data_IF_281609136455
#
_entry.id   IF_281609136455
#
_cell.length_a   1.000
_cell.length_b   1.000
_cell.length_c   1.000
_cell.angle_alpha   90.00
_cell.angle_beta   90.00
_cell.angle_gamma   90.00
#
_symmetry.space_group_name_H-M   'P 1'
#
loop_
_entity.id
_entity.type
_entity.pdbx_description
1 polymer ?
#
# COMPACT_ATOMS: atom_id res chain seq x y z
N UNK A 1 13.14 24.76 -28.02
CA UNK A 1 13.36 24.37 -26.53
C UNK A 1 11.44 24.25 -26.00
N UNK A 2 10.59 24.25 -26.96
CA UNK A 2 9.30 23.76 -26.52
C UNK A 2 8.83 22.68 -25.91
N UNK A 3 9.72 21.39 -26.72
CA UNK A 3 9.29 20.09 -26.67
C UNK A 3 9.82 19.45 -25.51
N UNK A 4 10.68 19.71 -24.90
CA UNK A 4 11.52 19.43 -23.35
C UNK A 4 10.63 19.67 -22.27
N UNK A 5 10.35 20.78 -22.12
CA UNK A 5 9.43 21.16 -20.88
C UNK A 5 7.60 20.72 -21.18
N UNK A 6 7.21 20.10 -22.20
CA UNK A 6 6.01 19.50 -22.27
C UNK A 6 6.22 17.94 -22.22
N UNK A 7 7.44 17.43 -22.31
CA UNK A 7 7.97 16.20 -22.15
C UNK A 7 7.87 15.98 -20.63
N UNK A 8 8.63 16.66 -20.05
CA UNK A 8 9.11 16.71 -18.78
C UNK A 8 7.53 16.68 -17.75
N UNK A 9 7.02 17.66 -18.24
CA UNK A 9 5.64 17.94 -17.41
C UNK A 9 4.52 16.39 -17.75
N UNK A 10 4.68 15.61 -19.10
CA UNK A 10 4.33 14.89 -19.39
C UNK A 10 4.48 13.58 -18.30
N UNK A 11 6.00 13.78 -17.98
CA UNK A 11 6.73 12.04 -17.81
C UNK A 11 6.03 12.05 -15.95
N UNK A 12 6.32 13.32 -15.74
CA UNK A 12 6.24 13.97 -13.94
C UNK A 12 4.39 13.50 -13.68
N UNK A 13 3.27 13.77 -14.86
CA UNK A 13 1.84 13.23 -14.40
C UNK A 13 1.71 11.97 -14.21
N UNK A 14 2.78 11.40 -15.43
CA UNK A 14 2.44 9.51 -15.20
C UNK A 14 2.96 9.34 -14.27
N UNK A 15 3.95 9.54 -13.83
CA UNK A 15 4.72 9.10 -12.34
C UNK A 15 3.93 9.56 -10.94
N UNK A 16 3.17 10.53 -11.20
CA UNK A 16 2.28 10.64 -9.93
C UNK A 16 0.73 9.90 -10.09
N UNK A 17 0.61 9.81 -11.84
CA UNK A 17 -0.91 8.95 -11.42
C UNK A 17 -0.35 7.65 -11.78
N UNK A 18 0.78 6.78 -11.35
CA UNK A 18 1.05 5.72 -11.16
C UNK A 18 1.17 5.28 -9.48
N UNK A 19 1.57 6.60 -8.95
CA UNK A 19 1.48 6.14 -7.17
C UNK A 19 0.03 6.44 -6.94
N UNK A 20 -0.79 7.34 -7.41
CA UNK A 20 -2.30 7.25 -7.46
C UNK A 20 -2.81 5.71 -7.27
N UNK A 21 -2.80 5.24 -8.50
CA UNK A 21 -3.19 3.79 -8.86
C UNK A 21 -2.62 2.56 -8.10
N UNK A 22 -1.23 2.96 -7.63
CA UNK A 22 -0.70 1.97 -6.30
C UNK A 22 -1.64 2.27 -5.28
N UNK A 23 -1.98 2.96 -4.79
CA UNK A 23 -3.01 3.71 -3.09
C UNK A 23 -4.39 3.39 -3.95
N UNK A 24 -5.04 3.19 -5.00
CA UNK A 24 -5.84 2.25 -5.24
C UNK A 24 -6.03 1.49 -5.04
N UNK A 25 -5.10 0.77 -5.26
CA UNK A 25 -4.95 -0.65 -5.79
C UNK A 25 -4.93 -1.46 -4.23
N UNK A 26 -3.99 -0.88 -3.39
CA UNK A 26 -3.76 -1.46 -1.96
C UNK A 26 -5.14 -0.67 -1.54
N UNK A 27 -6.20 0.31 -1.44
CA UNK A 27 -6.73 0.45 -0.70
C UNK A 27 -8.39 -0.51 -1.08
N UNK A 28 -8.08 -1.06 -2.32
CA UNK A 28 -8.92 -2.35 -2.78
C UNK A 28 -8.73 -3.50 -2.51
N UNK A 29 -7.55 -3.51 -1.71
CA UNK A 29 -6.47 -5.49 -1.61
C UNK A 29 -7.42 -5.86 -0.25
N UNK A 30 -7.59 -5.16 1.02
CA UNK A 30 -8.83 -5.50 1.88
C UNK A 30 -10.25 -6.61 0.63
N UNK A 31 -10.88 -6.23 -0.19
CA UNK A 31 -11.84 -6.83 -0.99
C UNK A 31 -11.16 -7.72 -1.44
N UNK A 32 -10.10 -7.73 -2.16
CA UNK A 32 -10.01 -8.69 -3.26
C UNK A 32 -8.43 -9.72 -2.49
N UNK A 33 -8.48 -10.21 -0.62
CA UNK A 33 -7.93 -11.12 -0.54
C UNK A 33 -6.18 -10.47 -0.36
N UNK A 34 -6.13 -9.51 -0.74
CA UNK A 34 -4.77 -8.73 -0.49
C UNK A 34 -3.88 -8.84 -1.97
N UNK A 35 -4.76 -9.17 -2.93
CA UNK A 35 -4.13 -9.37 -4.32
C UNK A 35 -3.81 -8.43 -5.01
N UNK A 36 -4.99 -7.45 -4.77
CA UNK A 36 -4.20 -6.09 -5.68
C UNK A 36 -3.37 -5.20 -4.76
N UNK A 37 -2.94 -5.34 -3.78
CA UNK A 37 -1.48 -5.16 -2.84
C UNK A 37 -0.17 -5.42 -3.65
N UNK A 38 -0.38 -6.84 -3.80
CA UNK A 38 0.89 -7.46 -4.48
C UNK A 38 1.27 -6.82 -5.99
N UNK A 39 0.03 -6.52 -6.58
CA UNK A 39 0.09 -5.81 -7.75
C UNK A 39 0.08 -4.83 -8.00
N UNK A 40 0.49 -3.35 -6.35
CA UNK A 40 0.75 -2.39 -6.85
C UNK A 40 2.25 -2.55 -6.46
N UNK A 41 2.80 -3.20 -5.44
CA UNK A 41 4.05 -3.72 -5.12
C UNK A 41 4.95 -4.18 -6.28
N UNK A 42 4.36 -4.55 -7.17
CA UNK A 42 4.97 -5.12 -8.50
C UNK A 42 5.16 -3.87 -9.00
N UNK A 43 4.29 -2.43 -9.28
CA UNK A 43 4.16 -1.62 -10.26
C UNK A 43 5.52 -0.37 -8.97
N UNK A 44 5.59 -0.80 -8.05
CA UNK A 44 6.69 -0.42 -7.10
C UNK A 44 8.11 -0.65 -7.67
N UNK A 45 7.90 -1.90 -7.69
CA UNK A 45 9.27 -2.41 -8.14
C UNK A 45 9.94 -1.89 -9.45
N UNK A 46 9.00 -2.38 -10.58
CA UNK A 46 9.30 -2.27 -11.71
C UNK A 46 9.47 -0.42 -11.83
N UNK A 47 9.07 0.27 -11.19
CA UNK A 47 8.93 1.52 -11.54
C UNK A 47 10.47 2.37 -10.37
N UNK A 48 11.44 1.24 -9.63
CA UNK A 48 11.87 1.87 -8.26
C UNK A 48 12.89 2.90 -8.64
N UNK A 49 13.21 2.13 -9.96
CA UNK A 49 14.51 3.24 -11.05
C UNK A 49 14.39 4.47 -11.66
N UNK A 50 12.95 4.93 -11.44
CA UNK A 50 12.70 6.21 -11.87
C UNK A 50 11.88 6.76 -10.60
N UNK A 51 11.77 6.02 -9.63
CA UNK A 51 11.61 6.71 -8.43
C UNK A 51 13.03 7.27 -7.39
N UNK A 52 14.11 7.19 -7.90
CA UNK A 52 15.50 7.58 -7.34
C UNK A 52 15.43 8.84 -7.03
N UNK A 53 15.47 9.40 -5.87
CA UNK A 53 16.17 10.69 -5.50
C UNK A 53 14.50 11.96 -5.75
N UNK A 54 13.41 11.17 -6.33
CA UNK A 54 12.04 12.02 -5.93
C UNK A 54 11.16 11.70 -5.20
N UNK A 55 9.98 12.64 -4.18
CA UNK A 55 9.81 12.16 -3.39
C UNK A 55 8.22 11.45 -3.77
N UNK A 56 8.38 10.34 -4.65
CA UNK A 56 7.39 9.28 -5.44
C UNK A 56 8.41 8.67 -4.43
N UNK A 57 9.13 8.36 -4.28
CA UNK A 57 10.04 6.78 -3.92
C UNK A 57 9.56 6.66 -2.64
N UNK A 58 9.48 7.44 -1.55
CA UNK A 58 9.27 7.91 -0.30
C UNK A 58 7.63 6.88 -0.03
N UNK A 59 6.83 7.47 -1.44
CA UNK A 59 5.45 6.92 -1.13
C UNK A 59 5.73 5.47 -1.03
N UNK A 60 6.25 4.83 -2.50
CA UNK A 60 6.88 3.45 -2.76
C UNK A 60 6.89 2.51 -1.76
N UNK A 61 8.02 3.69 -1.21
CA UNK A 61 8.64 2.29 0.22
C UNK A 61 7.36 2.55 1.69
N UNK A 62 6.64 3.46 2.00
CA UNK A 62 5.78 3.63 2.33
C UNK A 62 4.43 2.57 1.90
N UNK A 63 4.23 2.17 0.94
CA UNK A 63 3.11 1.14 0.57
C UNK A 63 3.86 -0.18 0.65
N UNK A 64 5.29 -0.28 0.55
CA UNK A 64 6.02 -1.46 0.83
C UNK A 64 6.48 -1.96 2.25
N UNK A 65 6.57 -1.22 3.05
CA UNK A 65 6.72 -1.58 4.18
C UNK A 65 5.05 -1.82 5.01
N UNK A 66 3.85 -0.89 4.22
CA UNK A 66 2.64 -1.28 4.82
C UNK A 66 2.47 -2.78 4.59
N UNK A 67 2.61 -3.12 3.35
CA UNK A 67 2.44 -4.34 2.37
C UNK A 67 2.71 -5.55 3.72
N UNK A 68 4.45 -5.47 3.94
CA UNK A 68 4.97 -6.70 4.28
C UNK A 68 4.55 -6.66 6.14
N UNK A 69 4.31 -5.32 6.52
CA UNK A 69 3.51 -5.29 7.80
C UNK A 69 2.03 -5.60 8.03
N UNK A 70 1.57 -5.64 7.00
CA UNK A 70 -0.14 -6.29 6.80
C UNK A 70 0.24 -7.91 6.43
N UNK A 71 1.02 -8.23 5.50
CA UNK A 71 1.54 -9.25 5.45
C UNK A 71 1.89 -10.24 6.52
N UNK A 72 2.94 -9.83 7.64
CA UNK A 72 3.28 -10.71 8.72
C UNK A 72 1.99 -10.58 9.62
N UNK A 73 1.37 -10.08 9.47
CA UNK A 73 -0.22 -9.56 10.24
C UNK A 73 -0.82 -10.54 10.39
N UNK A 74 -1.45 -11.00 8.56
CA UNK A 74 -2.22 -11.80 8.10
C UNK A 74 -1.42 -13.13 8.73
N UNK A 75 -0.52 -13.47 8.68
CA UNK A 75 0.16 -14.62 8.85
C UNK A 75 0.01 -14.50 10.16
N UNK A 76 0.10 -13.52 11.06
CA UNK A 76 -0.08 -14.01 12.27
C UNK A 76 -1.23 -14.37 12.58
N UNK A 77 -2.14 -13.71 12.75
CA UNK A 77 -3.66 -13.87 12.44
C UNK A 77 -4.10 -15.21 11.71
N UNK A 78 -3.53 -15.83 10.84
CA UNK A 78 -3.82 -16.81 10.42
C UNK A 78 -3.31 -18.06 11.06
N UNK A 79 -2.20 -18.27 12.04
CA UNK A 79 -1.46 -18.90 12.65
C UNK A 79 -2.28 -18.87 13.92
N UNK A 80 -2.57 -17.88 14.63
CA UNK A 80 -3.65 -17.62 15.90
C UNK A 80 -4.75 -18.57 15.44
N UNK A 81 -5.37 -17.93 14.65
CA UNK A 81 -6.70 -18.58 13.85
C UNK A 81 -6.63 -20.20 13.61
N UNK A 82 -5.38 -20.49 13.15
CA UNK A 82 -4.93 -21.87 12.79
C UNK A 82 -4.96 -22.73 14.31
N UNK A 83 -4.34 -22.16 14.81
CA UNK A 83 -4.48 -22.90 16.79
C UNK A 83 -5.46 -22.58 17.36
N UNK A 84 -6.29 -22.06 17.22
CA UNK A 84 -7.79 -21.62 17.84
C UNK A 84 -9.02 -23.08 17.28
N UNK A 85 -8.57 -23.03 16.06
CA UNK A 85 -9.85 -23.89 15.41
C UNK A 85 -10.04 -24.92 15.95
N UNK A 86 -9.46 -25.79 16.58
CA UNK A 86 -9.86 -26.23 17.50
C UNK A 86 -11.12 -26.10 18.53
N UNK A 87 -11.24 -24.56 19.19
CA UNK A 87 -12.03 -24.47 19.79
C UNK A 87 -13.36 -22.96 18.81
N UNK A 88 -14.65 -23.89 19.58
CA UNK A 88 -15.66 -22.30 18.56
C UNK A 88 -15.04 -20.94 19.21
N UNK A 89 -15.06 -20.87 20.35
CA UNK A 89 -14.47 -19.42 20.51
C UNK A 89 -13.20 -18.53 19.98
N UNK A 90 -12.70 -19.32 19.27
CA UNK A 90 -12.02 -18.64 18.42
C UNK A 90 -11.95 -17.97 17.01
N UNK A 91 -13.01 -18.61 16.84
CA UNK A 91 -13.92 -17.66 15.68
C UNK A 91 -14.02 -16.39 15.89
N UNK A 92 -14.88 -16.02 16.80
CA UNK A 92 -15.04 -14.26 17.73
C UNK A 92 -14.08 -13.91 17.75
N UNK A 93 -12.74 -14.68 18.30
CA UNK A 93 -11.89 -13.66 18.89
C UNK A 93 -11.05 -13.41 17.68
N UNK A 94 -10.67 -13.89 16.65
CA UNK A 94 -10.34 -14.12 15.54
C UNK A 94 -10.55 -12.71 14.64
N UNK A 95 -11.89 -12.78 14.64
CA UNK A 95 -12.56 -11.12 14.14
C UNK A 95 -12.10 -9.87 14.29
N UNK A 96 -11.07 -9.86 15.86
CA UNK A 96 -11.04 -8.52 16.13
C UNK A 96 -9.75 -8.03 15.66
N UNK A 97 -8.71 -8.88 15.14
CA UNK A 97 -7.29 -8.37 15.17
C UNK A 97 -7.49 -8.70 13.95
N UNK A 98 -8.44 -8.87 12.81
CA UNK A 98 -8.57 -9.17 11.26
C UNK A 98 -9.10 -7.58 10.90
N UNK A 99 -10.36 -7.26 12.29
CA UNK A 99 -10.58 -6.13 11.50
C UNK A 99 -9.56 -4.43 12.48
N UNK A 100 -9.18 -5.10 13.45
CA UNK A 100 -8.21 -3.62 13.68
C UNK A 100 -7.22 -3.48 12.87
N UNK A 101 -6.29 -4.86 11.76
CA UNK A 101 -5.66 -4.59 10.90
C UNK A 101 -6.18 -3.75 9.52
N UNK A 102 -7.46 -4.15 9.16
CA UNK A 102 -8.44 -3.31 8.16
C UNK A 102 -7.98 -2.10 8.63
N UNK A 103 -8.66 -1.61 9.45
CA UNK A 103 -8.55 -0.07 10.38
C UNK A 103 -7.09 0.24 9.87
N UNK A 104 -6.36 0.11 10.95
CA UNK A 104 -4.95 0.09 10.52
C UNK A 104 -4.22 0.34 9.07
N UNK A 105 -4.31 -0.37 8.22
CA UNK A 105 -3.95 -0.67 7.16
C UNK A 105 -4.68 0.55 6.17
N UNK A 106 -5.99 0.75 6.37
CA UNK A 106 -7.29 1.32 5.92
C UNK A 106 -6.59 3.45 6.24
N UNK A 107 -6.13 3.36 7.41
CA UNK A 107 -5.54 4.22 8.08
C UNK A 107 -4.01 4.74 7.27
N UNK A 108 -3.15 3.75 7.03
CA UNK A 108 -2.01 3.86 6.61
C UNK A 108 -2.28 4.40 5.02
N UNK A 109 -3.04 3.89 4.57
CA UNK A 109 -2.92 3.99 2.90
C UNK A 109 -3.81 5.52 2.82
N UNK A 110 -4.72 5.88 3.92
CA UNK A 110 -5.58 7.28 3.33
C UNK A 110 -4.20 8.45 3.64
N UNK A 111 -3.47 8.26 4.66
CA UNK A 111 -2.90 9.22 5.05
C UNK A 111 -1.55 9.53 4.51
N UNK A 112 -0.89 8.43 3.74
CA UNK A 112 -0.02 7.96 2.81
C UNK A 112 -0.52 9.23 1.34
N UNK A 113 -2.13 9.09 1.29
CA UNK A 113 -2.96 9.46 0.00
C UNK A 113 -2.73 11.12 0.03
N UNK A 114 -3.30 11.27 1.24
CA UNK A 114 -3.49 12.79 1.47
C UNK A 114 -1.88 13.48 1.52
N UNK A 115 -0.31 13.25 2.15
CA UNK A 115 0.63 13.82 1.59
C UNK A 115 0.86 13.87 0.14
N UNK A 116 0.32 12.52 -0.50
CA UNK A 116 1.08 12.74 -1.75
C UNK A 116 0.09 13.97 -2.59
N UNK A 117 -1.20 13.94 -2.30
CA UNK A 117 -2.05 15.30 -2.55
C UNK A 117 -1.69 16.53 -2.02
N UNK A 118 -0.82 16.64 -0.80
CA UNK A 118 -0.71 17.93 -0.99
C UNK A 118 0.89 17.99 -1.49
N UNK A 119 1.17 16.89 -2.09
CA UNK A 119 2.79 17.07 -2.52
C UNK A 119 4.35 17.28 -1.43
N UNK A 120 3.80 16.40 -0.45
CA UNK A 120 4.61 16.13 0.60
C UNK A 120 5.32 14.69 0.44
N UNK A 121 6.23 14.68 0.61
CA UNK A 121 6.87 12.95 0.70
C UNK A 121 6.02 12.69 1.63
N UNK A 122 5.93 10.99 1.72
CA UNK A 122 5.47 10.14 2.75
C UNK A 122 5.61 10.08 3.73
N UNK A 123 5.29 10.44 5.17
CA UNK A 123 5.76 9.93 6.81
C UNK A 123 7.04 8.75 6.71
N UNK A 124 8.18 8.93 6.73
CA UNK A 124 9.24 8.06 6.95
C UNK A 124 8.64 6.91 8.00
#
# INVERSE_FOLDING_TARGET
>A
MSASSSEIVVEDRKDTTAVQVMYLLHGLAPFTMWTLAVVAIVIGFVKDDDYRGSYLGTHVSWLARTFWWGLLWIAIAGLVTFILVISILGLIVAWVPFTALFIWYLYRVIRGWLCLNDHKPAPF
#
